data_IF_720610734759
#
_entry.id   IF_720610734759
#
_cell.length_a   1.000
_cell.length_b   1.000
_cell.length_c   1.000
_cell.angle_alpha   90.00
_cell.angle_beta   90.00
_cell.angle_gamma   90.00
#
_symmetry.space_group_name_H-M   'P 1'
#
loop_
_entity.id
_entity.type
_entity.pdbx_description
1 polymer ?
#
# COMPACT_ATOMS: atom_id res chain seq x y z
N UNK A 1 7.85 7.01 5.35
CA UNK A 1 7.95 5.51 4.89
C UNK A 1 7.30 5.78 3.68
N UNK A 2 7.63 4.06 2.70
CA UNK A 2 6.39 4.06 1.49
C UNK A 2 5.73 2.82 1.92
N UNK A 3 4.21 3.20 1.87
CA UNK A 3 3.33 2.38 1.77
C UNK A 3 2.79 2.00 0.47
N UNK A 4 2.97 0.47 -0.09
CA UNK A 4 2.97 0.21 -1.21
C UNK A 4 1.81 -0.57 -0.66
N UNK A 5 0.33 -0.74 -1.84
CA UNK A 5 -0.67 -1.34 -1.67
C UNK A 5 -0.58 -2.57 -2.86
N UNK A 6 -0.40 -3.81 -2.52
CA UNK A 6 0.15 -5.07 -3.44
C UNK A 6 -0.60 -6.06 -3.43
N UNK A 7 -1.54 -6.69 -4.25
CA UNK A 7 -2.28 -8.14 -4.42
C UNK A 7 -0.74 -9.18 -4.85
N UNK A 8 -0.29 -9.00 -5.32
CA UNK A 8 1.33 -10.26 -6.45
C UNK A 8 2.83 -9.89 -5.25
N UNK A 9 2.34 -8.01 -4.63
CA UNK A 9 4.14 -7.73 -4.32
C UNK A 9 5.00 -7.36 -5.01
N UNK A 10 4.73 -7.56 -6.60
CA UNK A 10 5.61 -7.13 -7.36
C UNK A 10 6.05 -5.69 -7.03
N UNK A 11 5.19 -4.82 -7.00
CA UNK A 11 5.26 -3.36 -6.70
C UNK A 11 6.19 -3.15 -5.76
N UNK A 12 6.00 -3.73 -4.49
CA UNK A 12 6.77 -3.66 -3.54
C UNK A 12 8.19 -4.05 -3.76
N UNK A 13 8.45 -5.34 -4.62
CA UNK A 13 9.62 -6.08 -5.07
C UNK A 13 10.40 -5.00 -5.76
N UNK A 14 9.56 -4.45 -6.25
CA UNK A 14 10.18 -3.41 -7.55
C UNK A 14 10.88 -1.84 -6.57
N UNK A 15 10.05 -1.59 -5.73
CA UNK A 15 10.99 -0.63 -4.65
C UNK A 15 12.03 -1.08 -3.72
N UNK A 16 11.89 -1.93 -3.17
CA UNK A 16 12.62 -2.80 -2.59
C UNK A 16 14.00 -3.01 -3.13
N UNK A 17 14.23 -3.42 -4.70
CA UNK A 17 15.25 -3.48 -5.10
C UNK A 17 16.41 -2.20 -5.70
N UNK A 18 15.34 -0.91 -5.39
CA UNK A 18 15.99 0.65 -5.31
C UNK A 18 16.47 0.55 -3.63
N UNK A 19 17.01 -0.43 -2.87
CA UNK A 19 17.56 0.00 -1.61
C UNK A 19 17.13 0.97 -1.14
N UNK A 20 15.42 1.51 -0.91
CA UNK A 20 15.40 3.03 -0.12
C UNK A 20 16.14 2.62 1.26
N UNK A 21 16.19 4.13 1.86
CA UNK A 21 16.54 4.04 3.04
C UNK A 21 15.84 4.05 4.12
N UNK A 22 14.84 4.61 3.88
CA UNK A 22 13.33 4.32 4.53
C UNK A 22 12.52 3.02 4.15
N UNK A 23 11.95 2.92 5.42
CA UNK A 23 10.74 1.57 6.01
C UNK A 23 10.19 1.60 4.49
N UNK A 24 9.59 0.06 4.04
CA UNK A 24 8.90 0.00 2.79
C UNK A 24 7.50 -0.70 3.09
N UNK A 25 6.42 -0.04 3.70
CA UNK A 25 5.23 -0.82 4.21
C UNK A 25 4.64 -1.33 3.12
N UNK A 26 4.36 -2.85 2.79
CA UNK A 26 3.91 -3.35 2.13
C UNK A 26 2.54 -3.99 2.59
N UNK A 27 1.36 -3.73 2.22
CA UNK A 27 -0.53 -3.96 2.51
C UNK A 27 -0.59 -4.94 1.88
N UNK A 28 -0.65 -6.33 2.13
CA UNK A 28 -1.49 -7.76 1.37
C UNK A 28 -2.66 -7.98 1.76
N UNK A 29 -3.33 -9.03 0.65
CA UNK A 29 -4.44 -9.58 1.57
C UNK A 29 -4.48 -10.88 1.11
N UNK A 30 -3.26 -11.33 0.56
CA UNK A 30 -2.58 -13.32 0.54
C UNK A 30 -2.00 -12.83 2.14
N UNK A 31 -2.19 -14.14 2.62
CA UNK A 31 -0.64 -14.54 3.42
C UNK A 31 0.52 -14.68 2.89
N UNK A 32 0.26 -15.77 1.76
CA UNK A 32 1.61 -16.58 1.40
C UNK A 32 2.32 -15.07 0.64
N UNK A 33 1.79 -14.32 -0.12
CA UNK A 33 2.75 -12.92 -0.59
C UNK A 33 2.86 -12.03 0.37
N UNK A 34 2.55 -12.26 1.39
CA UNK A 34 2.82 -11.11 2.74
C UNK A 34 3.97 -11.88 3.12
N UNK A 35 4.29 -13.26 3.65
CA UNK A 35 5.82 -14.62 4.18
C UNK A 35 6.27 -13.77 3.05
N UNK A 36 6.20 -14.38 1.51
CA UNK A 36 7.31 -14.32 0.95
C UNK A 36 8.10 -12.98 0.83
N UNK A 37 7.42 -11.53 1.25
CA UNK A 37 7.77 -10.35 0.57
C UNK A 37 8.71 -10.15 2.11
N UNK A 38 8.61 -10.76 3.21
CA UNK A 38 9.33 -10.90 4.35
C UNK A 38 11.33 -11.30 4.11
N UNK A 39 11.64 -11.52 3.09
CA UNK A 39 13.12 -12.14 2.38
C UNK A 39 13.31 -10.58 1.40
N UNK A 40 12.62 -9.47 1.26
CA UNK A 40 12.99 -8.36 0.79
C UNK A 40 13.34 -7.18 1.60
N UNK A 41 15.05 -7.03 1.31
CA UNK A 41 15.22 -5.94 2.06
C UNK A 41 14.46 -4.44 2.51
N UNK A 42 14.19 -3.90 3.70
CA UNK A 42 13.42 -2.93 3.93
C UNK A 42 12.03 -3.21 4.15
N UNK A 43 11.68 -4.42 3.38
CA UNK A 43 10.27 -4.33 3.15
C UNK A 43 9.56 -5.04 3.84
N UNK A 44 8.35 -4.60 5.20
CA UNK A 44 7.80 -4.73 5.67
C UNK A 44 6.26 -5.24 5.32
N UNK A 45 6.28 -6.93 5.61
CA UNK A 45 4.56 -6.36 4.96
C UNK A 45 3.63 -7.02 5.91
N UNK A 46 2.57 -6.36 6.08
CA UNK A 46 1.34 -6.29 6.65
C UNK A 46 0.13 -6.83 5.91
N UNK A 47 -0.42 -7.92 6.73
CA UNK A 47 -1.72 -8.62 5.90
C UNK A 47 -2.76 -7.72 6.46
N UNK A 48 -4.09 -7.26 5.40
CA UNK A 48 -5.11 -6.53 5.87
C UNK A 48 -5.84 -7.61 6.85
N UNK A 49 -6.26 -7.27 7.87
CA UNK A 49 -6.98 -7.85 8.85
C UNK A 49 -8.71 -8.36 7.96
N UNK A 50 -8.69 -6.83 7.34
CA UNK A 50 -10.56 -6.60 6.51
C UNK A 50 -10.20 -7.17 5.78
N UNK A 51 -10.33 -8.43 5.13
CA UNK A 51 -10.94 -9.20 4.43
C UNK A 51 -12.45 -8.93 4.19
N UNK A 52 -13.37 -8.46 4.67
CA UNK A 52 -14.77 -8.66 4.79
C UNK A 52 -14.99 -7.09 4.49
N UNK A 53 -16.12 -7.42 3.34
CA UNK A 53 -16.88 -6.31 3.02
C UNK A 53 -16.74 -5.05 2.20
N UNK A 54 -15.73 -5.06 0.98
CA UNK A 54 -15.84 -3.78 -0.42
C UNK A 54 -15.67 -4.73 -1.38
N UNK A 55 -16.26 -5.92 -1.40
CA UNK A 55 -17.17 -5.71 -2.64
C UNK A 55 -18.88 -5.85 -2.66
N UNK A 56 -18.30 -4.21 -2.66
CA UNK A 56 -19.29 -3.36 -3.24
C UNK A 56 -19.23 -3.53 -4.65
N UNK A 57 -20.38 -3.49 -5.77
CA UNK A 57 -20.52 -4.37 -6.75
C UNK A 57 -19.70 -3.33 -8.13
N UNK A 58 -18.69 -2.27 -7.54
CA UNK A 58 -18.10 -1.67 -7.98
C UNK A 58 -16.23 -1.60 -7.74
N UNK A 59 -15.86 -2.38 -7.43
CA UNK A 59 -14.67 -2.44 -6.93
C UNK A 59 -13.99 -1.67 -5.90
N UNK A 60 -12.45 -2.23 -5.94
CA UNK A 60 -12.13 -1.56 -4.33
C UNK A 60 -11.85 -0.14 -4.77
N UNK A 61 -12.36 0.82 -3.27
CA UNK A 61 -12.33 2.15 -3.25
C UNK A 61 -10.60 2.07 -2.51
N UNK A 62 -9.71 2.26 -3.51
CA UNK A 62 -8.38 2.82 -3.22
C UNK A 62 -8.29 3.81 -1.90
N UNK A 63 -9.37 5.02 -2.24
CA UNK A 63 -8.88 5.62 -0.81
C UNK A 63 -9.09 5.13 0.89
N UNK A 64 -10.36 3.92 0.86
CA UNK A 64 -10.39 3.67 1.86
C UNK A 64 -9.53 2.36 2.55
N UNK A 65 -9.05 1.59 1.11
CA UNK A 65 -7.84 1.06 1.70
C UNK A 65 -6.81 2.09 2.58
N UNK A 66 -5.96 3.06 1.91
CA UNK A 66 -5.54 4.24 2.09
C UNK A 66 -5.37 4.60 3.39
N UNK A 67 -6.73 4.83 3.80
CA UNK A 67 -6.97 5.52 4.92
C UNK A 67 -6.95 4.03 6.47
N UNK A 68 -7.10 3.16 5.67
CA UNK A 68 -7.02 2.10 6.64
C UNK A 68 -4.60 1.37 6.45
N UNK A 69 -4.87 1.30 5.69
CA UNK A 69 -3.05 0.98 5.69
C UNK A 69 -2.26 2.44 6.64
N UNK A 70 -2.82 4.06 6.70
CA UNK A 70 -2.64 4.89 7.06
C UNK A 70 -3.13 4.71 9.06
N UNK A 71 -4.10 4.22 9.21
CA UNK A 71 -4.90 4.03 10.93
C UNK A 71 -3.87 2.63 11.18
N UNK A 72 -3.16 1.84 10.78
CA UNK A 72 -2.90 0.39 11.03
C UNK A 72 -1.00 0.88 11.10
N UNK A 73 -0.53 1.38 9.85
CA UNK A 73 1.12 2.18 10.08
C UNK A 73 1.32 2.70 11.49
N UNK A 74 0.27 3.89 11.97
CA UNK A 74 -0.05 4.65 12.99
C UNK A 74 -0.14 3.38 13.76
N UNK A 75 -0.88 2.60 14.46
CA UNK A 75 -1.09 1.74 15.36
C UNK A 75 0.43 0.90 15.39
N UNK A 76 1.29 0.61 14.38
CA UNK A 76 2.01 -0.18 14.68
C UNK A 76 3.29 0.36 15.19
N UNK A 77 3.02 2.04 15.02
CA UNK A 77 4.15 3.28 15.29
C UNK A 77 5.09 3.24 13.87
N UNK A 78 5.01 3.31 12.77
CA UNK A 78 5.57 3.60 11.70
C UNK A 78 5.83 4.65 10.97
N UNK A 79 4.52 5.33 11.62
CA UNK A 79 3.97 6.55 11.21
C UNK A 79 3.46 7.47 12.21
N UNK A 80 3.83 9.02 11.79
CA UNK A 80 3.03 9.78 13.00
C UNK A 80 2.58 10.98 12.14
N UNK A 81 1.17 11.46 13.21
CA UNK A 81 1.02 12.90 12.72
C UNK A 81 2.10 14.04 11.93
N UNK A 82 2.03 14.47 11.05
CA UNK A 82 3.16 15.19 10.51
C UNK A 82 4.28 14.95 9.51
N UNK A 83 4.16 13.44 9.57
CA UNK A 83 5.25 12.79 8.47
C UNK A 83 4.84 12.64 7.20
N UNK A 84 5.64 12.98 6.39
CA UNK A 84 5.50 12.66 5.23
C UNK A 84 5.60 11.10 4.15
N UNK A 85 4.83 10.69 4.29
CA UNK A 85 4.74 9.54 3.46
C UNK A 85 4.13 9.16 1.71
N UNK A 86 4.70 8.54 1.13
CA UNK A 86 4.44 8.06 -0.34
C UNK A 86 3.23 6.78 -0.38
N UNK A 87 2.67 6.88 -1.09
CA UNK A 87 1.88 5.66 -1.48
C UNK A 87 1.81 5.56 -2.84
N UNK A 88 2.37 4.10 -3.13
CA UNK A 88 2.19 3.31 -4.36
C UNK A 88 1.21 2.49 -4.40
N UNK A 89 0.36 2.90 -5.64
CA UNK A 89 -0.93 1.92 -5.40
C UNK A 89 -1.37 1.49 -6.95
N UNK A 90 -2.27 0.69 -7.28
CA UNK A 90 -2.62 0.22 -8.88
C UNK A 90 -3.86 0.47 -8.94
N UNK A 91 -4.60 1.51 -10.50
CA UNK A 91 -5.76 1.58 -10.31
C UNK A 91 -5.74 1.00 -11.80
N UNK A 92 -7.20 0.82 -12.13
CA UNK A 92 -7.85 0.10 -13.19
C UNK A 92 -7.71 1.58 -14.51
N UNK A 93 -7.29 1.34 -15.58
CA UNK A 93 -7.23 2.28 -16.66
C UNK A 93 -8.65 2.75 -16.97
N UNK A 94 -9.29 4.17 -17.26
CA UNK A 94 -10.52 4.31 -17.99
C UNK A 94 -10.30 3.83 -19.51
N UNK A 95 -11.95 3.67 -19.91
CA UNK A 95 -11.64 3.14 -20.84
C UNK A 95 -11.33 3.07 -22.26
N UNK A 96 -10.74 4.90 -21.91
CA UNK A 96 -10.17 5.42 -23.25
C UNK A 96 -8.86 5.19 -23.34
N UNK A 97 -8.34 4.83 -22.05
CA UNK A 97 -6.64 4.52 -21.98
C UNK A 97 -5.88 3.76 -22.56
N UNK A 98 -4.96 3.84 -23.21
CA UNK A 98 -3.82 3.15 -23.75
C UNK A 98 -3.28 1.90 -23.15
N UNK A 99 -3.76 1.96 -21.68
CA UNK A 99 -2.91 1.35 -20.73
C UNK A 99 -4.22 0.64 -19.91
N UNK A 100 -4.55 -0.75 -19.28
CA UNK A 100 -5.26 -1.74 -18.62
C UNK A 100 -5.23 -1.33 -16.97
N UNK A 101 -3.94 -0.89 -16.40
CA UNK A 101 -3.68 -0.83 -15.25
C UNK A 101 -2.62 0.29 -15.28
N UNK A 102 -3.14 1.43 -14.23
CA UNK A 102 -1.75 2.33 -13.93
C UNK A 102 -1.28 2.27 -12.84
N UNK A 103 -0.11 2.41 -12.48
CA UNK A 103 1.14 2.39 -11.43
C UNK A 103 0.64 4.01 -10.61
N UNK A 104 0.04 4.55 -9.70
CA UNK A 104 0.08 5.71 -9.21
C UNK A 104 1.51 5.93 -7.96
N UNK A 105 2.09 6.91 -8.08
CA UNK A 105 2.40 7.17 -6.98
C UNK A 105 2.02 8.80 -6.42
N UNK A 106 1.71 8.63 -4.86
CA UNK A 106 0.79 9.95 -4.33
C UNK A 106 2.16 10.35 -2.97
N UNK A 107 2.27 11.67 -3.29
CA UNK A 107 2.69 11.76 -1.83
C UNK A 107 1.82 12.60 -0.88
N UNK A 108 1.92 12.51 0.12
CA UNK A 108 1.03 13.16 1.47
C UNK A 108 1.32 13.50 3.10
N UNK A 109 1.19 14.24 3.51
CA UNK A 109 1.53 14.41 4.79
C UNK A 109 0.21 13.84 5.83
N UNK A 110 0.97 13.01 6.58
CA UNK A 110 -0.17 12.49 7.76
C UNK A 110 -0.71 13.24 8.42
N UNK A 111 -2.07 13.57 8.41
CA UNK A 111 -2.83 14.87 9.18
C UNK A 111 -3.45 14.20 10.29
N UNK A 112 -3.69 14.52 11.80
CA UNK A 112 -4.34 14.45 12.96
C UNK A 112 -5.80 14.21 12.12
N UNK A 113 -6.63 12.88 12.62
CA UNK A 113 -8.46 12.82 12.29
C UNK A 113 -8.40 14.08 13.05
N UNK A 114 -9.08 14.95 12.36
CA UNK A 114 -10.18 16.36 12.96
C UNK A 114 -11.44 15.62 13.41
#
# INVERSE_FOLDING_TARGET
>A
AIIVLSLTGKTARAVAMHKPSVPVLAFCTDIQVARRLQLHRSVKPILFHSCMSTKSEGGWRMATLRGEAVRTAKEIGYIRNGDRVIFMDRSKGKKNDMFEYSHNIKLSTIRSAQ
#
